data_IF_516173895368
#
_entry.id   IF_516173895368
#
_cell.length_a   1.000
_cell.length_b   1.000
_cell.length_c   1.000
_cell.angle_alpha   90.00
_cell.angle_beta   90.00
_cell.angle_gamma   90.00
#
_symmetry.space_group_name_H-M   'P 1'
#
loop_
_entity.id
_entity.type
_entity.pdbx_description
1 polymer ?
#
# COMPACT_ATOMS: atom_id res chain seq x y z
N UNK A 1 1.74 9.04 -0.46
CA UNK A 1 3.09 7.96 -0.57
C UNK A 1 4.25 7.48 -0.25
N UNK A 2 4.96 6.40 0.15
CA UNK A 2 5.82 6.03 0.69
C UNK A 2 6.63 5.44 -0.17
N UNK A 3 7.83 5.86 -0.11
CA UNK A 3 8.94 4.96 -0.64
C UNK A 3 9.68 3.55 -0.29
N UNK A 4 9.30 2.43 -1.05
CA UNK A 4 9.75 1.41 0.03
C UNK A 4 11.24 1.15 -0.14
N UNK A 5 11.99 0.12 0.88
CA UNK A 5 13.14 0.16 0.75
C UNK A 5 13.99 -0.53 -0.80
N UNK A 6 15.09 0.04 -1.34
CA UNK A 6 15.47 -0.07 -2.31
C UNK A 6 15.75 -1.82 -3.32
N UNK A 7 15.25 -1.75 -4.30
CA UNK A 7 14.97 -2.84 -4.32
C UNK A 7 13.75 -4.00 -4.19
N UNK A 8 12.88 -2.99 -3.32
CA UNK A 8 11.00 -3.83 -3.30
C UNK A 8 10.44 -3.65 -4.31
N UNK A 9 10.03 -4.86 -4.59
CA UNK A 9 9.26 -5.24 -5.77
C UNK A 9 7.66 -4.85 -5.15
N UNK A 10 6.47 -4.49 -5.84
CA UNK A 10 5.27 -4.62 -5.25
C UNK A 10 4.70 -5.54 -4.64
N UNK A 11 4.60 -6.54 -4.76
CA UNK A 11 4.24 -7.27 -4.05
C UNK A 11 5.15 -7.81 -2.70
N UNK A 12 5.99 -7.75 -2.49
CA UNK A 12 6.56 -7.79 -1.66
C UNK A 12 6.61 -6.49 -0.22
N UNK A 13 6.33 -5.49 -1.10
CA UNK A 13 6.00 -3.97 -0.23
C UNK A 13 4.61 -4.17 0.31
N UNK A 14 3.49 -4.63 -0.82
CA UNK A 14 2.25 -5.18 -0.01
C UNK A 14 2.47 -6.00 0.91
N UNK A 15 2.84 -6.83 0.92
CA UNK A 15 2.92 -7.82 1.91
C UNK A 15 3.58 -7.16 3.01
N UNK A 16 4.21 -6.33 3.33
CA UNK A 16 4.74 -6.04 4.45
C UNK A 16 3.81 -4.92 5.45
N UNK A 17 3.27 -4.10 4.11
CA UNK A 17 1.76 -3.39 4.96
C UNK A 17 0.91 -4.57 5.27
N UNK A 18 0.52 -5.43 4.30
CA UNK A 18 -0.27 -6.36 5.15
C UNK A 18 -0.05 -7.06 6.12
N UNK A 19 1.39 -7.48 6.33
CA UNK A 19 1.75 -7.81 7.56
C UNK A 19 1.63 -6.97 8.84
N UNK A 20 1.90 -5.75 8.96
CA UNK A 20 1.43 -4.34 9.47
C UNK A 20 0.67 -4.56 10.01
N UNK A 21 -0.23 -4.74 9.15
CA UNK A 21 -1.99 -4.20 9.21
C UNK A 21 -2.50 -5.53 9.93
N UNK A 22 -1.70 -6.66 10.04
CA UNK A 22 -2.71 -7.87 10.62
C UNK A 22 -3.58 -8.45 9.85
N UNK A 23 -3.56 -7.58 8.37
CA UNK A 23 -4.57 -7.73 7.29
C UNK A 23 -3.86 -9.22 6.61
N UNK A 24 -5.15 -10.45 6.03
CA UNK A 24 -4.84 -11.58 5.65
C UNK A 24 -6.08 -11.72 4.02
N UNK A 25 -5.51 -12.84 3.58
CA UNK A 25 -5.95 -13.17 2.18
C UNK A 25 -5.27 -12.39 1.21
N UNK A 26 -4.09 -11.59 1.31
CA UNK A 26 -4.13 -10.97 0.15
C UNK A 26 -3.92 -11.20 -1.80
N UNK A 27 -4.56 -10.17 -1.95
CA UNK A 27 -5.11 -10.17 -3.74
C UNK A 27 -4.25 -9.71 -4.72
N UNK A 28 -3.84 -10.00 -5.37
CA UNK A 28 -3.67 -8.99 -6.91
C UNK A 28 -4.58 -8.64 -7.70
N UNK A 29 -5.05 -7.63 -8.10
CA UNK A 29 -6.25 -7.94 -8.64
C UNK A 29 -5.89 -6.39 -9.79
N UNK A 30 -6.10 -6.64 -11.01
CA UNK A 30 -6.16 -6.26 -12.21
C UNK A 30 -7.70 -5.69 -12.91
N UNK A 31 -7.44 -4.56 -12.85
CA UNK A 31 -8.53 -4.40 -14.11
C UNK A 31 -8.23 -3.89 -15.31
N UNK A 32 -8.95 -4.39 -16.22
CA UNK A 32 -8.87 -4.21 -17.75
C UNK A 32 -10.31 -3.32 -17.90
N UNK A 33 -10.13 -2.33 -18.87
CA UNK A 33 -11.81 -1.90 -18.78
C UNK A 33 -11.15 -1.32 -20.39
N UNK A 34 -12.68 -1.15 -21.37
CA UNK A 34 -12.54 -0.41 -22.43
C UNK A 34 -12.60 1.47 -22.38
N UNK A 35 -11.25 1.96 -22.47
CA UNK A 35 -11.58 3.25 -21.74
C UNK A 35 -10.49 3.73 -20.18
N UNK A 36 -10.77 2.67 -19.75
CA UNK A 36 -9.93 2.79 -18.23
C UNK A 36 -8.43 2.30 -18.04
N UNK A 37 -8.12 3.60 -17.25
CA UNK A 37 -6.17 3.69 -17.23
C UNK A 37 -6.12 2.36 -16.18
N UNK A 38 -5.46 1.91 -16.83
CA UNK A 38 -4.89 0.10 -16.44
C UNK A 38 -5.04 0.29 -14.57
N UNK A 39 -5.59 -0.26 -14.08
CA UNK A 39 -5.43 0.14 -12.50
C UNK A 39 -5.33 -1.44 -12.27
N UNK A 40 -3.98 -1.62 -11.51
CA UNK A 40 -3.61 -2.61 -11.04
C UNK A 40 -3.33 -2.06 -9.18
N UNK A 41 -3.40 -3.66 -8.07
CA UNK A 41 -3.33 -3.29 -6.93
C UNK A 41 -3.60 -4.50 -6.04
N UNK A 42 -1.90 -4.53 -4.99
CA UNK A 42 -2.50 -5.90 -4.17
C UNK A 42 -3.70 -5.33 -2.81
N UNK A 43 -5.05 -5.96 -2.79
CA UNK A 43 -5.84 -5.87 -1.95
C UNK A 43 -5.27 -7.12 -0.39
N UNK A 44 -6.03 -6.61 0.60
CA UNK A 44 -6.45 -7.69 1.84
C UNK A 44 -7.09 -7.30 2.77
N UNK A 45 -8.18 -7.73 3.04
CA UNK A 45 -8.95 -7.42 4.43
C UNK A 45 -8.25 -7.46 5.24
N UNK A 46 -8.50 -5.94 5.89
CA UNK A 46 -7.89 -5.80 7.51
C UNK A 46 -8.54 -6.18 8.37
N UNK A 47 -7.79 -6.92 9.70
CA UNK A 47 -8.46 -7.77 10.73
C UNK A 47 -8.99 -6.49 11.88
N UNK A 48 -9.59 -7.33 12.99
CA UNK A 48 -10.58 -6.29 13.72
C UNK A 48 -10.26 -4.95 14.21
N UNK A 49 -8.70 -4.62 14.10
CA UNK A 49 -7.77 -3.76 14.59
C UNK A 49 -8.73 -2.38 13.87
N UNK A 50 -8.56 -3.06 12.01
CA UNK A 50 -8.53 -1.79 11.36
C UNK A 50 -10.19 -2.05 10.55
N UNK A 51 -11.71 -2.12 11.80
CA UNK A 51 -12.69 -2.07 11.13
C UNK A 51 -13.21 -3.04 9.84
N UNK A 52 -12.81 -4.01 9.51
CA UNK A 52 -12.97 -5.21 8.50
C UNK A 52 -12.91 -4.51 7.34
N UNK A 53 -12.18 -3.26 7.22
CA UNK A 53 -12.27 -2.69 5.46
C UNK A 53 -10.66 -3.35 4.88
N UNK A 54 -11.13 -2.85 3.31
CA UNK A 54 -10.15 -3.45 2.74
C UNK A 54 -9.10 -1.83 2.78
N UNK A 55 -7.22 -2.85 2.45
CA UNK A 55 -6.44 -2.10 2.24
C UNK A 55 -5.86 -2.55 1.02
N UNK A 56 -5.74 -1.20 0.17
CA UNK A 56 -5.30 -1.08 -1.52
C UNK A 56 -3.76 -1.07 -1.08
N UNK A 57 -3.10 -1.55 -1.70
CA UNK A 57 -1.46 -0.95 -2.07
C UNK A 57 -1.34 -0.72 -3.71
N UNK A 58 -0.79 0.21 -4.20
CA UNK A 58 -0.87 0.24 -5.34
C UNK A 58 0.87 1.03 -5.63
N UNK A 59 1.44 0.17 -6.85
CA UNK A 59 2.94 0.61 -7.35
C UNK A 59 2.97 1.60 -7.78
N UNK A 60 4.00 2.34 -8.77
CA UNK A 60 4.01 3.08 -9.57
C UNK A 60 4.55 2.31 -11.51
N UNK A 61 4.72 1.24 -10.62
CA UNK A 61 5.10 0.24 -12.18
C UNK A 61 3.69 -1.18 -11.88
N UNK A 62 3.68 -1.41 -13.02
CA UNK A 62 2.88 -2.41 -13.15
C UNK A 62 3.36 -3.85 -12.94
N UNK A 63 4.63 -4.31 -13.12
CA UNK A 63 5.07 -5.64 -13.16
C UNK A 63 5.59 -5.66 -11.69
N UNK A 64 4.70 -6.70 -11.32
CA UNK A 64 4.79 -6.75 -9.48
C UNK A 64 5.84 -6.68 -8.62
N UNK A 65 7.01 -7.83 -9.40
CA UNK A 65 8.53 -7.90 -8.66
C UNK A 65 9.44 -7.04 -9.18
N UNK A 66 9.24 -5.80 -10.29
CA UNK A 66 10.16 -4.73 -10.42
C UNK A 66 10.01 -3.94 -9.31
N UNK A 67 11.52 -3.00 -9.10
CA UNK A 67 11.36 -2.53 -7.66
C UNK A 67 10.67 -1.37 -7.92
N UNK A 68 9.85 -0.88 -6.75
CA UNK A 68 8.75 -0.11 -7.37
C UNK A 68 9.97 1.53 -6.49
N UNK A 69 9.34 2.63 -6.99
CA UNK A 69 10.10 3.83 -7.36
C UNK A 69 8.76 4.50 -5.65
N UNK A 70 7.93 4.10 -5.71
CA UNK A 70 6.84 4.68 -4.96
C UNK A 70 6.09 3.57 -4.95
N UNK A 71 4.62 3.60 -3.49
CA UNK A 71 3.86 2.77 -3.27
C UNK A 71 2.54 3.87 -2.87
N UNK A 72 1.43 4.06 -3.27
CA UNK A 72 0.33 4.14 -2.63
C UNK A 72 -0.38 3.48 -1.49
N UNK A 73 -0.93 3.75 -0.27
CA UNK A 73 -1.57 2.67 0.17
C UNK A 73 -3.24 3.54 0.67
N UNK A 74 -3.80 2.60 0.31
CA UNK A 74 -5.42 3.10 0.59
C UNK A 74 -6.34 2.12 1.73
N UNK A 75 -6.86 2.79 2.61
CA UNK A 75 -7.87 2.27 3.75
C UNK A 75 -9.27 2.47 2.78
N UNK A 76 -10.13 1.38 3.04
CA UNK A 76 -11.31 1.98 2.71
C UNK A 76 -11.91 2.66 4.18
N UNK A 77 -12.29 3.69 3.43
CA UNK A 77 -13.22 5.01 4.78
C UNK A 77 -14.18 4.08 5.83
N UNK A 78 -13.84 4.38 7.10
CA UNK A 78 -14.21 4.12 7.99
C UNK A 78 -14.18 5.27 8.90
N UNK A 79 -14.99 4.98 10.38
CA UNK A 79 -14.07 5.90 11.43
C UNK A 79 -13.13 5.16 11.88
N UNK A 80 -11.95 5.98 11.99
CA UNK A 80 -10.55 5.69 12.43
C UNK A 80 -9.31 5.06 11.00
N UNK A 81 -9.52 5.12 9.86
CA UNK A 81 -8.91 4.72 8.90
C UNK A 81 -7.95 5.92 8.76
N UNK A 82 -7.65 7.16 8.69
CA UNK A 82 -7.12 8.47 8.81
C UNK A 82 -6.18 8.28 9.85
N UNK A 83 -6.36 7.96 11.00
CA UNK A 83 -5.24 7.59 12.64
C UNK A 83 -4.73 6.45 12.04
N UNK A 84 -5.30 5.28 11.92
CA UNK A 84 -4.43 4.05 11.29
C UNK A 84 -4.32 3.88 10.12
N UNK A 85 -3.90 4.68 9.14
CA UNK A 85 -3.42 5.10 8.39
C UNK A 85 -1.89 5.98 8.92
N UNK A 86 -2.26 6.98 9.58
CA UNK A 86 -1.06 7.43 9.61
C UNK A 86 0.13 6.44 10.97
N UNK A 87 -0.52 5.82 12.03
CA UNK A 87 0.08 4.75 12.30
C UNK A 87 0.82 3.93 11.80
N UNK A 88 0.55 3.10 10.54
CA UNK A 88 0.97 2.80 9.99
C UNK A 88 1.96 2.90 9.06
N UNK A 89 1.99 4.13 9.34
CA UNK A 89 2.90 5.25 7.84
C UNK A 89 4.03 5.10 8.91
N UNK A 90 3.64 5.52 10.27
CA UNK A 90 4.93 5.50 10.88
C UNK A 90 5.32 4.50 11.57
N UNK A 91 5.07 3.30 11.65
CA UNK A 91 5.46 2.05 11.36
C UNK A 91 6.13 1.78 10.61
N UNK A 92 6.10 1.57 9.43
CA UNK A 92 6.43 1.34 8.13
C UNK A 92 7.98 2.99 7.92
N UNK A 93 7.79 3.63 8.53
CA UNK A 93 9.02 5.05 8.35
C UNK A 93 10.18 4.05 9.50
N UNK A 94 9.83 3.65 10.75
CA UNK A 94 10.57 2.72 11.76
C UNK A 94 11.16 1.64 11.26
N UNK A 95 10.70 0.99 10.08
CA UNK A 95 10.63 0.12 9.44
C UNK A 95 11.74 0.32 8.51
N UNK A 96 12.22 1.55 8.09
CA UNK A 96 13.00 2.30 6.79
C UNK A 96 12.52 2.49 5.62
N UNK A 97 11.53 2.45 5.44
CA UNK A 97 10.81 3.16 4.50
C UNK A 97 10.94 4.41 4.82
N UNK A 98 10.38 5.29 3.90
CA UNK A 98 10.88 6.72 3.33
C UNK A 98 9.88 7.56 3.12
N UNK A 99 9.44 8.99 3.16
CA UNK A 99 8.14 9.53 2.61
C UNK A 99 9.07 10.47 1.12
N UNK A 100 8.57 10.23 -0.07
CA UNK A 100 8.94 11.22 -0.88
C UNK A 100 9.63 12.78 -0.36
N UNK A 101 10.81 12.92 -1.01
CA UNK A 101 11.57 14.67 -0.59
C UNK A 101 9.72 15.64 -1.08
N UNK A 102 9.83 16.73 0.12
CA UNK A 102 8.69 17.50 0.10
C UNK A 102 9.39 18.43 -0.80
N UNK A 103 8.64 18.53 -1.74
CA UNK A 103 8.67 19.51 -2.85
C UNK A 103 9.15 21.39 -2.14
N UNK A 104 10.50 21.62 -1.99
CA UNK A 104 10.91 23.00 -1.43
C UNK A 104 9.65 24.14 -2.58
N UNK A 105 8.86 24.68 -1.84
CA UNK A 105 7.88 25.53 -2.48
C UNK A 105 9.36 26.78 -3.03
#
# INVERSE_FOLDING_TARGET
MLLPPPGTGLQSAAKRVFDALGAHRPRFIERHGANQSYDFYWQAHCGAALGRGACRVRGDLWEPQQPQNSIHIELEAHAGAAQALAGLQAELLARGWSLPPTPIG
#
